data_IF_506348484214
#
_entry.id   IF_506348484214
#
_cell.length_a   1.000
_cell.length_b   1.000
_cell.length_c   1.000
_cell.angle_alpha   90.00
_cell.angle_beta   90.00
_cell.angle_gamma   90.00
#
_symmetry.space_group_name_H-M   'P 1'
#
loop_
_entity.id
_entity.type
_entity.pdbx_description
1 polymer ?
#
# COMPACT_ATOMS: atom_id res chain seq x y z
N UNK A 1 -0.59 -7.80 55.75
CA UNK A 1 -0.65 -7.36 54.66
C UNK A 1 0.59 -7.84 53.69
N UNK A 2 -0.03 -9.36 52.99
CA UNK A 2 1.02 -10.26 52.26
C UNK A 2 0.94 -10.22 50.87
N UNK A 3 2.10 -9.06 50.29
CA UNK A 3 2.34 -9.12 48.91
C UNK A 3 2.89 -10.52 48.54
N UNK A 4 2.48 -11.37 47.95
CA UNK A 4 2.92 -12.80 47.15
C UNK A 4 3.60 -12.31 46.26
N UNK A 5 5.24 -12.20 46.56
CA UNK A 5 6.43 -12.36 45.52
C UNK A 5 6.28 -13.11 44.05
N UNK A 6 5.47 -12.76 43.33
CA UNK A 6 5.44 -13.14 42.04
C UNK A 6 6.68 -13.23 41.23
N UNK A 7 7.81 -14.51 41.27
CA UNK A 7 8.76 -14.27 40.92
C UNK A 7 9.12 -14.03 39.47
N UNK A 8 9.95 -12.98 39.00
CA UNK A 8 9.98 -12.38 37.77
C UNK A 8 10.44 -13.75 36.55
N UNK A 9 9.53 -13.64 36.04
CA UNK A 9 9.62 -14.81 34.81
C UNK A 9 10.74 -14.04 34.29
N UNK A 10 12.17 -14.50 33.93
CA UNK A 10 12.79 -14.34 32.78
C UNK A 10 12.71 -15.15 31.84
N UNK A 11 12.27 -14.05 30.66
CA UNK A 11 11.77 -14.80 29.38
C UNK A 11 13.44 -14.51 28.74
N UNK A 12 13.68 -15.92 28.35
CA UNK A 12 14.80 -15.64 27.05
C UNK A 12 14.62 -15.03 26.06
N UNK A 13 15.18 -13.95 25.71
CA UNK A 13 14.74 -13.25 24.40
C UNK A 13 14.93 -14.41 23.19
N UNK A 14 13.42 -15.18 22.92
CA UNK A 14 13.93 -15.72 21.55
C UNK A 14 14.68 -15.13 20.64
N UNK A 15 15.97 -15.92 20.02
CA UNK A 15 16.69 -14.92 18.64
C UNK A 15 16.31 -15.80 18.13
N UNK A 16 15.55 -14.59 17.07
CA UNK A 16 14.91 -14.83 15.77
C UNK A 16 15.58 -14.74 14.64
N UNK A 17 16.36 -15.68 14.30
CA UNK A 17 17.49 -15.58 13.04
C UNK A 17 16.71 -14.79 12.15
N UNK A 18 17.96 -14.00 10.89
CA UNK A 18 17.27 -13.28 9.91
C UNK A 18 16.35 -14.44 9.04
N UNK A 19 16.94 -15.92 9.35
CA UNK A 19 16.50 -17.02 7.99
C UNK A 19 14.84 -16.97 8.70
N UNK A 20 14.41 -16.88 10.15
CA UNK A 20 13.16 -17.15 10.79
C UNK A 20 12.16 -16.09 10.26
N UNK A 21 12.64 -15.03 9.94
CA UNK A 21 11.88 -13.95 9.30
C UNK A 21 10.82 -14.65 8.19
N UNK A 22 10.18 -15.56 7.95
CA UNK A 22 9.62 -15.95 7.19
C UNK A 22 9.27 -14.59 6.12
N UNK A 23 9.82 -14.67 4.90
CA UNK A 23 9.38 -14.07 3.66
C UNK A 23 7.76 -14.09 3.48
N UNK A 24 7.41 -12.54 3.66
CA UNK A 24 5.70 -12.55 3.65
C UNK A 24 5.95 -12.42 2.00
N UNK A 25 5.13 -13.70 1.25
CA UNK A 25 4.46 -13.81 0.42
C UNK A 25 3.82 -12.01 -0.30
N UNK A 26 4.19 -11.94 -1.68
CA UNK A 26 3.23 -10.71 -2.07
C UNK A 26 2.74 -11.15 -3.35
N UNK A 27 1.58 -10.50 -4.10
CA UNK A 27 1.02 -10.86 -5.10
C UNK A 27 1.98 -10.33 -6.58
N UNK A 28 1.53 -11.41 -7.88
CA UNK A 28 1.94 -11.62 -8.94
C UNK A 28 1.46 -10.52 -9.66
N UNK A 29 2.14 -10.04 -10.82
CA UNK A 29 1.18 -8.60 -11.54
C UNK A 29 -0.46 -9.38 -12.21
N UNK A 30 0.05 -10.48 -12.74
CA UNK A 30 -1.33 -11.23 -12.61
C UNK A 30 -2.48 -11.23 -11.99
N UNK A 31 -2.48 -12.20 -10.50
CA UNK A 31 -3.49 -11.64 -9.19
C UNK A 31 -3.88 -10.42 -9.08
N UNK A 32 -2.61 -9.32 -9.02
CA UNK A 32 -3.18 -8.09 -9.00
C UNK A 32 -4.02 -6.86 -9.67
N UNK A 33 -3.85 -7.87 -11.11
CA UNK A 33 -4.59 -7.55 -11.87
C UNK A 33 -5.86 -7.95 -12.15
N UNK A 34 -5.95 -9.32 -11.59
CA UNK A 34 -7.10 -9.72 -11.67
C UNK A 34 -8.22 -9.56 -9.76
N UNK A 35 -7.51 -8.72 -9.30
CA UNK A 35 -7.84 -8.13 -7.99
C UNK A 35 -8.47 -6.70 -8.27
N UNK A 36 -7.86 -6.39 -9.43
CA UNK A 36 -8.18 -4.72 -10.04
C UNK A 36 -9.87 -5.27 -10.39
N UNK A 37 -10.00 -6.42 -11.45
CA UNK A 37 -11.34 -6.78 -12.05
C UNK A 37 -12.13 -6.91 -11.39
N UNK A 38 -11.98 -7.57 -10.49
CA UNK A 38 -12.42 -8.30 -9.18
C UNK A 38 -13.39 -7.16 -8.64
N UNK A 39 -12.40 -6.50 -8.14
CA UNK A 39 -12.92 -5.23 -7.12
C UNK A 39 -14.11 -4.49 -7.84
N UNK A 40 -14.15 -4.31 -9.43
CA UNK A 40 -15.40 -3.42 -10.21
C UNK A 40 -16.25 -4.21 -10.13
N UNK A 41 -16.24 -5.92 -10.27
CA UNK A 41 -17.28 -6.70 -9.83
C UNK A 41 -18.20 -6.34 -9.08
N UNK A 42 -17.01 -6.77 -8.00
CA UNK A 42 -17.39 -6.47 -6.20
C UNK A 42 -18.38 -5.13 -6.14
N UNK A 43 -18.22 -4.10 -6.20
CA UNK A 43 -18.92 -2.80 -6.24
C UNK A 43 -19.74 -2.64 -6.83
N UNK A 44 -19.93 -3.05 -7.97
CA UNK A 44 -21.71 -2.92 -8.91
C UNK A 44 -22.86 -3.15 -8.59
N UNK A 45 -23.27 -2.01 -8.86
CA UNK A 45 -24.99 -2.16 -8.48
C UNK A 45 -25.70 -3.27 -8.71
N UNK A 46 -25.21 -3.79 -9.78
CA UNK A 46 -25.92 -4.77 -10.50
C UNK A 46 -26.19 -6.20 -9.34
N UNK A 47 -25.05 -6.69 -8.50
CA UNK A 47 -24.23 -7.31 -7.85
C UNK A 47 -24.20 -7.01 -6.28
N UNK A 48 -24.77 -5.68 -6.38
CA UNK A 48 -24.42 -5.36 -4.68
C UNK A 48 -25.63 -4.10 -4.64
N UNK A 49 -27.13 -4.58 -4.78
CA UNK A 49 -28.41 -3.41 -5.03
C UNK A 49 -28.55 -3.13 -3.97
N UNK A 50 -28.09 -3.15 -2.83
CA UNK A 50 -28.07 -2.59 -1.29
C UNK A 50 -27.25 -1.64 -0.49
N UNK A 51 -27.08 -0.31 -1.00
CA UNK A 51 -26.46 1.01 -1.05
C UNK A 51 -25.76 0.96 0.09
N UNK A 52 -25.98 0.41 1.37
CA UNK A 52 -25.19 0.74 2.53
C UNK A 52 -23.77 -0.39 2.34
N UNK A 53 -23.99 -1.45 1.81
CA UNK A 53 -23.55 -2.45 1.57
C UNK A 53 -22.11 -2.27 0.15
N UNK A 54 -22.75 -1.50 -0.13
CA UNK A 54 -22.26 -1.14 -1.70
C UNK A 54 -21.08 -0.43 -1.42
N UNK A 55 -21.64 0.85 -0.52
CA UNK A 55 -20.33 1.93 -0.05
C UNK A 55 -19.65 1.15 0.75
N UNK A 56 -19.98 0.14 1.95
CA UNK A 56 -18.74 -0.53 2.50
C UNK A 56 -18.03 -1.21 1.33
N UNK A 57 -18.00 -1.89 0.59
CA UNK A 57 -17.77 -2.72 -0.31
C UNK A 57 -16.57 -1.34 -1.39
N UNK A 58 -17.11 -0.06 -1.85
CA UNK A 58 -16.27 0.74 -2.38
C UNK A 58 -15.40 0.95 -1.74
N UNK A 59 -15.22 1.57 -0.60
CA UNK A 59 -14.50 2.12 1.12
C UNK A 59 -13.28 0.94 0.56
N UNK A 60 -13.53 -0.06 1.19
CA UNK A 60 -12.52 -1.48 0.63
C UNK A 60 -11.74 -1.64 -0.46
N UNK A 61 -12.64 -1.23 -1.88
CA UNK A 61 -11.91 -1.92 -2.87
C UNK A 61 -10.78 -0.04 -2.69
N UNK A 62 -11.41 0.99 -2.66
CA UNK A 62 -10.78 2.14 -2.88
C UNK A 62 -8.95 2.27 -1.67
N UNK A 63 -9.35 1.89 -0.63
CA UNK A 63 -8.26 1.75 0.09
C UNK A 63 -7.45 0.54 0.16
N UNK A 64 -7.80 -0.79 -0.61
CA UNK A 64 -6.97 -1.74 -1.49
C UNK A 64 -6.36 -0.76 -2.69
N UNK A 65 -6.32 -0.42 -3.35
CA UNK A 65 -6.08 0.35 -4.57
C UNK A 65 -5.21 1.19 -3.98
N UNK A 66 -5.54 2.00 -2.75
CA UNK A 66 -4.70 3.39 -2.38
C UNK A 66 -3.60 2.88 -1.90
N UNK A 67 -3.41 1.68 -0.85
CA UNK A 67 -2.78 0.83 -0.38
C UNK A 67 -1.40 0.55 -0.90
N UNK A 68 -1.68 -0.13 -2.18
CA UNK A 68 -0.88 -0.59 -3.39
C UNK A 68 -0.31 0.29 -3.90
N UNK A 69 -1.11 1.76 -4.44
CA UNK A 69 -0.39 2.58 -4.96
C UNK A 69 0.29 3.43 -4.15
N UNK A 70 0.26 3.93 -2.61
CA UNK A 70 1.00 4.85 -2.17
C UNK A 70 2.12 4.46 -1.32
N UNK A 71 2.03 3.12 -1.22
CA UNK A 71 3.39 2.96 -0.06
C UNK A 71 3.73 3.21 1.25
N UNK A 72 2.43 2.92 1.44
CA UNK A 72 2.08 3.28 2.97
C UNK A 72 2.11 2.55 3.79
N UNK A 73 1.85 2.21 5.17
CA UNK A 73 1.61 1.71 6.21
C UNK A 73 -0.13 1.36 6.04
N UNK A 74 -0.36 0.05 6.81
CA UNK A 74 -1.83 0.00 6.70
C UNK A 74 -2.15 1.36 8.08
N UNK A 75 -1.20 0.99 8.76
CA UNK A 75 -1.41 2.46 10.02
C UNK A 75 -1.34 3.62 9.87
N UNK A 76 -0.59 4.02 9.13
CA UNK A 76 -0.65 5.05 8.40
C UNK A 76 -1.76 5.90 7.76
N UNK A 77 -2.01 4.65 6.61
CA UNK A 77 -3.30 5.02 5.81
C UNK A 77 -4.76 4.84 6.24
N UNK A 78 -4.44 3.95 7.31
CA UNK A 78 -6.07 4.23 8.27
C UNK A 78 -5.89 5.54 9.40
N UNK A 79 -4.99 6.40 9.43
CA UNK A 79 -4.99 7.60 10.49
C UNK A 79 -5.27 9.07 9.62
N UNK A 80 -5.14 8.66 7.74
CA UNK A 80 -5.33 9.54 7.10
C UNK A 80 -6.33 10.57 7.28
N UNK A 81 -6.28 11.94 7.46
CA UNK A 81 -7.26 12.57 7.45
C UNK A 81 -7.22 13.60 6.13
N UNK A 82 -8.50 13.90 5.61
CA UNK A 82 -9.03 15.23 4.67
C UNK A 82 -7.83 15.73 4.36
N UNK A 83 -7.63 16.52 5.66
CA UNK A 83 -6.42 17.88 5.55
C UNK A 83 -5.23 17.03 5.41
N UNK A 84 -4.82 15.60 4.93
CA UNK A 84 -3.60 15.36 4.99
C UNK A 84 -3.73 15.02 3.58
N UNK A 85 -4.88 15.60 2.83
CA UNK A 85 -4.66 15.26 1.41
C UNK A 85 -4.31 16.60 0.49
N UNK A 86 -3.21 17.20 0.76
CA UNK A 86 -2.89 18.30 0.09
C UNK A 86 -2.97 18.89 -1.54
N UNK A 87 -2.78 18.10 -2.45
CA UNK A 87 -2.96 18.30 -3.85
C UNK A 87 -3.69 17.43 -4.48
N UNK A 88 -3.82 17.66 -6.13
CA UNK A 88 -3.62 16.53 -7.19
C UNK A 88 -2.81 17.18 -8.16
N UNK A 89 -2.89 16.25 -9.09
CA UNK A 89 -1.95 16.44 -10.54
C UNK A 89 -2.28 15.47 -11.15
N UNK A 90 -2.99 15.93 -12.84
CA UNK A 90 -3.39 14.80 -13.65
C UNK A 90 -1.84 14.67 -14.19
N UNK A 91 -1.33 13.46 -14.78
CA UNK A 91 -0.30 13.85 -15.67
C UNK A 91 -0.63 12.58 -16.63
N UNK A 92 0.22 12.50 -17.45
CA UNK A 92 0.23 11.33 -18.54
C UNK A 92 1.51 10.64 -18.06
N UNK A 93 1.76 9.02 -18.61
CA UNK A 93 2.74 8.00 -17.70
C UNK A 93 3.80 8.19 -18.84
N UNK A 94 4.42 7.48 -18.94
CA UNK A 94 5.49 7.44 -19.75
C UNK A 94 5.19 6.09 -20.89
N UNK A 95 3.55 5.70 -20.37
CA UNK A 95 3.23 4.78 -21.36
C UNK A 95 1.71 5.56 -22.30
N UNK A 96 1.50 6.68 -21.65
CA UNK A 96 0.67 7.64 -22.86
C UNK A 96 -0.53 7.67 -21.81
N UNK A 97 -1.03 7.06 -20.54
CA UNK A 97 -1.83 6.53 -19.66
C UNK A 97 -1.93 7.48 -18.73
N UNK A 98 -3.06 8.39 -18.46
CA UNK A 98 -3.66 9.49 -17.89
C UNK A 98 -3.61 8.64 -16.50
N UNK A 99 -2.86 9.53 -15.62
CA UNK A 99 -2.34 9.17 -14.19
C UNK A 99 -3.13 10.65 -13.14
N UNK A 100 -3.64 10.03 -12.32
CA UNK A 100 -4.01 11.03 -10.82
C UNK A 100 -3.12 10.77 -10.02
N UNK A 101 -2.31 12.33 -9.96
CA UNK A 101 -1.41 12.08 -8.25
C UNK A 101 -1.99 12.73 -7.26
N UNK A 102 -1.44 12.17 -6.75
CA UNK A 102 -1.82 12.84 -4.92
C UNK A 102 -0.81 13.26 -4.37
N UNK A 103 -0.75 14.69 -3.32
CA UNK A 103 -0.34 15.05 -2.72
C UNK A 103 -0.42 14.19 -1.58
N UNK A 104 -0.11 13.54 -0.64
CA UNK A 104 -0.30 13.08 0.60
C UNK A 104 0.66 13.58 1.75
N UNK A 105 0.46 13.97 2.90
CA UNK A 105 1.12 14.45 4.25
C UNK A 105 1.18 13.06 5.15
N UNK A 106 2.20 12.65 5.53
CA UNK A 106 2.23 11.60 6.66
C UNK A 106 2.73 12.34 7.78
N UNK A 107 1.67 12.15 8.87
CA UNK A 107 2.48 13.00 9.72
C UNK A 107 2.89 11.58 10.70
N UNK A 108 4.20 12.11 11.93
CA UNK A 108 5.18 12.17 12.11
C UNK A 108 4.52 11.06 13.65
N UNK A 109 3.04 11.39 13.87
CA UNK A 109 2.19 10.90 15.69
C UNK A 109 1.97 9.56 14.71
N UNK A 110 1.64 9.73 13.39
CA UNK A 110 1.04 7.87 12.45
C UNK A 110 2.16 7.00 11.68
N UNK A 111 3.26 8.04 12.01
CA UNK A 111 4.55 7.64 11.15
C UNK A 111 5.02 6.61 12.13
N UNK A 112 5.65 5.52 11.48
CA UNK A 112 6.15 4.09 12.86
C UNK A 112 7.59 4.62 13.05
N UNK A 113 8.14 5.85 11.97
CA UNK A 113 9.69 6.61 12.18
C UNK A 113 9.24 7.59 12.52
N UNK A 114 8.37 8.43 12.74
CA UNK A 114 7.86 9.38 13.52
C UNK A 114 8.87 11.02 12.99
N UNK A 115 8.61 10.53 11.55
CA UNK A 115 9.40 11.36 10.74
C UNK A 115 7.95 11.93 9.71
N UNK A 116 7.20 13.73 9.91
CA UNK A 116 6.34 14.17 8.94
C UNK A 116 7.30 13.99 7.25
N UNK A 117 6.44 13.27 6.38
CA UNK A 117 6.90 13.28 5.45
C UNK A 117 6.02 13.77 4.30
N UNK A 118 5.90 14.11 2.99
CA UNK A 118 5.03 14.65 2.26
C UNK A 118 5.19 13.94 0.94
N UNK A 119 4.33 12.75 -0.01
CA UNK A 119 4.50 12.36 -1.39
C UNK A 119 3.53 12.35 -2.36
N UNK A 120 4.38 12.39 -3.48
CA UNK A 120 3.51 12.29 -4.52
C UNK A 120 3.54 11.19 -5.38
N UNK A 121 2.38 10.44 -5.40
CA UNK A 121 2.08 9.00 -5.28
C UNK A 121 0.65 8.92 -6.69
N UNK A 122 0.64 8.17 -7.04
CA UNK A 122 -0.58 7.48 -7.86
C UNK A 122 -1.62 7.18 -6.89
N UNK A 123 -3.03 7.03 -7.25
CA UNK A 123 -3.85 6.52 -6.63
C UNK A 123 -5.17 8.48 -6.10
N UNK A 124 -4.86 9.13 -7.24
CA UNK A 124 -5.34 10.33 -6.99
C UNK A 124 -6.85 10.12 -6.84
N UNK A 125 -6.93 9.61 -8.25
CA UNK A 125 -8.89 9.38 -8.73
C UNK A 125 -9.32 8.15 -7.35
N UNK A 126 -8.51 7.53 -6.39
CA UNK A 126 -9.29 6.53 -5.72
C UNK A 126 -10.29 6.89 -4.67
N UNK A 127 -8.85 8.20 -4.27
CA UNK A 127 -9.69 9.50 -3.68
C UNK A 127 -10.33 10.27 -3.40
N UNK A 128 -10.19 10.59 -4.77
CA UNK A 128 -11.19 11.72 -5.47
C UNK A 128 -12.58 11.00 -5.67
N UNK A 129 -12.93 9.78 -6.00
CA UNK A 129 -13.82 8.68 -6.10
C UNK A 129 -14.42 8.51 -4.68
N UNK A 130 -13.66 8.53 -3.51
CA UNK A 130 -14.12 7.99 -2.39
C UNK A 130 -14.75 8.77 -1.74
N UNK A 131 -14.48 10.58 -1.90
CA UNK A 131 -14.78 11.92 -1.39
C UNK A 131 -16.46 11.99 -2.39
N UNK A 132 -16.86 11.07 -3.36
CA UNK A 132 -17.96 11.49 -4.05
C UNK A 132 -19.32 10.54 -3.05
N UNK A 133 -18.77 9.73 -2.12
CA UNK A 133 -19.48 9.11 -1.55
C UNK A 133 -19.37 8.81 -0.24
N UNK A 134 -18.32 9.26 0.49
CA UNK A 134 -17.91 9.54 1.66
C UNK A 134 -18.78 10.28 2.31
N UNK A 135 -19.72 10.35 3.30
CA UNK A 135 -20.33 11.29 4.02
C UNK A 135 -19.70 11.77 5.68
N UNK A 136 -18.70 11.64 5.26
CA UNK A 136 -17.19 12.19 6.32
C UNK A 136 -16.00 12.78 5.05
N UNK A 137 -16.31 14.01 5.30
CA UNK A 137 -15.28 15.14 4.27
C UNK A 137 -14.58 16.24 4.93
N UNK A 138 -15.08 16.29 6.24
CA UNK A 138 -14.30 17.54 6.53
C UNK A 138 -12.76 17.22 7.11
N UNK A 139 -12.38 18.27 6.88
CA UNK A 139 -10.88 18.24 7.14
C UNK A 139 -10.33 17.64 8.20
N UNK A 140 -10.64 17.14 9.21
CA UNK A 140 -10.52 16.31 10.64
C UNK A 140 -10.91 15.08 10.14
N UNK A 141 -11.66 14.83 9.29
CA UNK A 141 -12.54 13.83 9.43
C UNK A 141 -11.02 12.22 8.90
N UNK A 142 -11.52 11.63 9.16
CA UNK A 142 -10.57 10.26 8.45
C UNK A 142 -10.72 9.58 6.96
N UNK A 143 -9.91 9.64 5.87
CA UNK A 143 -10.47 9.23 5.01
C UNK A 143 -11.43 8.11 4.54
N UNK A 144 -10.53 6.91 5.24
CA UNK A 144 -11.58 6.04 5.69
C UNK A 144 -11.84 5.36 7.19
N UNK A 145 -13.28 5.67 7.31
CA UNK A 145 -14.43 5.88 8.68
C UNK A 145 -14.59 4.90 8.78
N UNK A 146 -14.95 3.90 9.56
CA UNK A 146 -16.01 2.98 9.89
C UNK A 146 -18.06 4.16 9.73
N UNK A 147 -18.79 2.94 9.72
CA UNK A 147 -19.75 3.75 9.22
C UNK A 147 -20.45 4.80 10.29
N UNK A 148 -20.16 5.36 11.04
CA UNK A 148 -20.44 5.89 11.95
C UNK A 148 -19.47 7.89 11.92
N UNK A 149 -18.53 7.25 11.05
CA UNK A 149 -17.38 8.55 11.02
C UNK A 149 -16.68 8.53 12.31
N UNK A 150 -16.60 7.99 13.61
CA UNK A 150 -16.04 8.21 14.56
C UNK A 150 -14.56 7.33 14.58
N UNK A 151 -14.24 6.55 14.19
CA UNK A 151 -13.35 5.75 13.70
C UNK A 151 -12.75 4.98 12.50
N UNK A 152 -11.64 4.79 12.75
CA UNK A 152 -11.35 4.27 11.07
C UNK A 152 -11.44 3.00 10.62
N UNK A 153 -12.04 2.96 9.69
CA UNK A 153 -12.26 1.37 8.65
C UNK A 153 -11.80 -0.14 9.57
N UNK A 154 -12.96 -0.46 10.48
CA UNK A 154 -12.31 -1.84 11.45
C UNK A 154 -11.79 -2.94 10.69
N UNK A 155 -10.41 -3.05 11.53
CA UNK A 155 -9.42 -4.23 11.00
C UNK A 155 -10.57 -5.77 10.87
N UNK A 156 -11.47 -5.77 11.82
CA UNK A 156 -12.38 -7.21 11.53
C UNK A 156 -12.96 -7.08 9.80
N UNK A 157 -13.86 -5.82 9.61
CA UNK A 157 -14.29 -5.32 8.43
C UNK A 157 -13.67 -5.85 7.35
N UNK A 158 -12.55 -4.91 7.67
CA UNK A 158 -11.43 -5.07 6.17
C UNK A 158 -11.13 -6.57 6.18
N UNK A 159 -10.41 -7.58 6.90
CA UNK A 159 -10.36 -8.79 6.29
C UNK A 159 -11.66 -9.51 6.19
N UNK A 160 -12.69 -9.56 6.49
CA UNK A 160 -13.97 -10.08 6.03
C UNK A 160 -13.94 -10.30 4.71
N UNK A 161 -13.74 -8.82 4.18
CA UNK A 161 -14.04 -8.34 2.75
C UNK A 161 -12.70 -8.59 1.84
N UNK A 162 -11.75 -8.84 2.91
CA UNK A 162 -10.29 -9.59 2.59
C UNK A 162 -10.46 -11.02 1.75
N UNK A 163 -10.68 -11.38 2.39
CA UNK A 163 -11.31 -13.28 1.98
C UNK A 163 -12.39 -12.89 1.68
N UNK A 164 -13.21 -12.60 0.85
CA UNK A 164 -13.80 -12.22 -0.05
C UNK A 164 -13.00 -12.32 -1.44
N UNK A 165 -12.63 -11.38 -1.54
CA UNK A 165 -11.25 -10.46 -2.24
C UNK A 165 -10.47 -11.75 -2.67
N UNK A 166 -9.79 -12.66 -1.33
CA UNK A 166 -8.67 -13.77 -2.44
C UNK A 166 -9.46 -14.63 -3.02
N UNK A 167 -10.43 -14.92 -2.25
CA UNK A 167 -11.51 -16.20 -3.07
C UNK A 167 -12.04 -15.54 -4.59
N UNK A 168 -12.23 -14.41 -4.58
CA UNK A 168 -12.96 -13.68 -5.75
C UNK A 168 -11.73 -13.82 -6.78
N UNK A 169 -10.40 -13.86 -6.52
CA UNK A 169 -9.47 -14.15 -7.49
C UNK A 169 -9.17 -15.45 -6.98
N UNK A 170 -9.12 -16.50 -7.09
CA UNK A 170 -8.66 -17.91 -6.56
C UNK A 170 -7.77 -18.28 -6.41
N UNK A 171 -7.34 -16.76 -5.07
CA UNK A 171 -6.46 -17.33 -4.01
C UNK A 171 -6.80 -18.04 -3.45
N UNK A 172 -6.90 -19.12 -2.52
CA UNK A 172 -7.81 -20.00 -1.62
C UNK A 172 -6.65 -19.88 -0.47
N UNK A 173 -5.50 -20.15 -1.25
CA UNK A 173 -3.93 -19.91 -0.04
C UNK A 173 -4.26 -19.30 0.63
N UNK A 174 -4.60 -18.21 0.55
CA UNK A 174 -4.11 -16.76 1.02
C UNK A 174 -3.31 -16.71 2.33
N UNK A 175 -3.78 -17.50 3.20
CA UNK A 175 -3.66 -18.08 4.75
C UNK A 175 -1.91 -18.54 5.06
N UNK A 176 -1.98 -19.37 3.77
CA UNK A 176 -0.69 -20.07 3.85
C UNK A 176 0.38 -19.08 3.10
N UNK A 177 0.07 -18.43 2.31
CA UNK A 177 1.22 -17.31 1.89
C UNK A 177 1.25 -16.32 2.90
N UNK A 178 0.42 -16.42 3.95
CA UNK A 178 0.61 -15.35 4.43
C UNK A 178 -0.29 -13.56 4.19
N UNK A 179 -0.80 -13.79 2.81
CA UNK A 179 -1.00 -12.32 2.11
C UNK A 179 -2.09 -11.93 3.32
N UNK A 180 -1.66 -10.54 3.09
CA UNK A 180 -2.65 -9.87 4.18
C UNK A 180 -2.42 -8.20 3.07
N UNK A 181 -3.10 -7.11 3.68
CA UNK A 181 -3.21 -6.12 3.39
C UNK A 181 -1.34 -5.33 3.52
N UNK A 182 -1.11 -5.71 4.06
CA UNK A 182 0.42 -5.50 4.30
C UNK A 182 1.30 -5.86 3.01
N UNK A 183 0.61 -6.64 2.27
CA UNK A 183 1.24 -7.32 0.78
C UNK A 183 1.02 -6.54 0.12
N UNK A 184 0.13 -5.90 -0.22
CA UNK A 184 -0.49 -4.76 -1.05
C UNK A 184 0.99 -3.63 -1.41
N UNK A 185 1.65 -3.26 0.10
CA UNK A 185 2.60 -2.17 0.18
C UNK A 185 3.53 -2.97 -0.48
N UNK A 186 4.50 -4.33 0.02
CA UNK A 186 5.49 -5.36 -0.81
C UNK A 186 5.20 -4.82 -2.18
N UNK A 187 3.97 -5.50 -2.69
CA UNK A 187 3.73 -5.35 -4.14
C UNK A 187 4.00 -4.06 -5.21
N UNK A 188 3.50 -2.89 -4.15
CA UNK A 188 3.44 -1.35 -4.77
C UNK A 188 5.20 -1.35 -4.15
N UNK A 189 6.00 -1.98 -3.81
CA UNK A 189 7.67 -1.56 -4.09
C UNK A 189 8.18 -2.51 -5.01
N UNK A 190 7.65 -3.89 -5.19
CA UNK A 190 8.46 -4.76 -6.05
C UNK A 190 8.12 -4.05 -7.11
N UNK A 191 6.86 -3.88 -7.53
CA UNK A 191 6.63 -3.19 -8.87
C UNK A 191 7.46 -2.08 -9.36
N UNK A 192 7.37 -0.65 -8.30
CA UNK A 192 8.50 0.43 -8.68
C UNK A 192 9.38 -0.23 -8.43
N UNK A 193 10.04 -1.11 -8.05
CA UNK A 193 11.89 -1.30 -8.18
C UNK A 193 11.86 -2.17 -9.76
N UNK A 194 11.05 -3.49 -9.90
CA UNK A 194 10.58 -3.70 -11.11
C UNK A 194 10.67 -3.02 -12.82
N UNK A 195 9.97 -1.59 -11.97
CA UNK A 195 10.36 -0.46 -13.21
C UNK A 195 11.44 0.40 -12.88
N UNK A 196 12.22 0.10 -12.53
CA UNK A 196 13.38 1.12 -12.60
C UNK A 196 13.43 2.58 -11.55
N UNK A 197 12.90 2.48 -10.70
CA UNK A 197 12.58 3.24 -9.61
C UNK A 197 13.90 3.05 -9.08
N UNK A 198 14.52 4.53 -8.64
CA UNK A 198 15.96 4.17 -7.39
C UNK A 198 14.92 3.75 -6.20
N UNK A 199 16.13 2.68 -5.48
CA UNK A 199 15.97 2.48 -4.24
C UNK A 199 15.65 3.15 -2.80
N UNK A 200 16.51 4.45 -3.54
CA UNK A 200 16.47 5.61 -2.71
C UNK A 200 15.13 6.15 -2.35
N UNK A 201 14.29 6.77 -3.86
CA UNK A 201 13.03 7.17 -4.23
C UNK A 201 12.16 6.21 -3.54
N UNK A 202 12.16 5.05 -3.88
CA UNK A 202 11.42 4.25 -3.19
C UNK A 202 11.45 4.24 -1.63
N UNK A 203 12.27 4.07 -1.01
CA UNK A 203 12.64 3.96 0.70
C UNK A 203 11.51 5.42 0.95
N UNK A 204 12.35 6.76 0.41
CA UNK A 204 11.64 8.06 0.85
C UNK A 204 10.42 7.88 0.77
N UNK A 205 9.51 7.70 -0.30
CA UNK A 205 8.30 7.15 -0.50
C UNK A 205 7.22 6.22 0.38
N UNK A 206 7.87 5.30 0.45
CA UNK A 206 7.69 4.24 1.46
C UNK A 206 7.82 4.46 2.96
N UNK A 207 8.77 5.25 3.52
CA UNK A 207 8.99 5.97 4.67
C UNK A 207 9.83 4.65 5.20
N UNK A 208 10.82 4.16 4.84
CA UNK A 208 11.32 3.16 5.33
C UNK A 208 13.13 3.31 4.81
N UNK A 209 14.20 2.41 5.27
CA UNK A 209 15.24 2.88 5.01
C UNK A 209 15.65 1.82 3.91
N UNK A 210 16.82 2.68 2.89
CA UNK A 210 17.59 1.58 2.10
C UNK A 210 17.64 0.31 1.91
N UNK A 211 18.62 0.35 3.16
CA UNK A 211 18.62 -1.12 3.55
C UNK A 211 17.58 -2.45 4.33
N UNK A 212 16.67 -1.58 4.73
CA UNK A 212 15.55 -2.35 4.71
C UNK A 212 14.97 -2.76 3.39
N UNK A 213 14.75 -1.90 2.78
CA UNK A 213 14.30 -2.53 1.23
C UNK A 213 15.49 -3.56 0.29
N UNK A 214 16.59 -3.37 0.76
CA UNK A 214 17.19 -4.14 0.47
C UNK A 214 18.12 -5.78 0.92
N UNK A 215 17.66 -5.78 2.60
CA UNK A 215 17.65 -6.83 3.17
C UNK A 215 15.96 -7.56 2.45
N UNK A 216 15.10 -7.16 2.02
CA UNK A 216 13.39 -7.51 2.27
C UNK A 216 13.71 -7.88 0.46
N UNK A 217 14.36 -6.98 -0.52
CA UNK A 217 13.83 -7.45 -1.94
C UNK A 217 15.10 -7.72 -2.62
N UNK A 218 16.29 -8.18 -2.36
CA UNK A 218 17.48 -8.41 -2.81
C UNK A 218 16.92 -9.43 -4.08
N UNK A 219 16.18 -10.73 -3.66
CA UNK A 219 15.64 -11.52 -5.23
C UNK A 219 15.50 -10.65 -6.54
N UNK A 220 15.40 -9.18 -6.21
CA UNK A 220 14.79 -8.67 -7.51
C UNK A 220 16.39 -8.21 -8.04
N UNK A 221 17.16 -8.40 -7.34
CA UNK A 221 18.54 -7.11 -7.70
C UNK A 221 18.87 -8.24 -8.96
N UNK A 222 19.36 -9.42 -8.55
CA UNK A 222 19.27 -10.52 -9.86
C UNK A 222 18.69 -10.07 -10.96
N UNK A 223 17.89 -9.68 -11.44
CA UNK A 223 16.71 -9.61 -12.20
C UNK A 223 17.33 -8.19 -12.90
N UNK A 224 17.17 -7.05 -11.81
CA UNK A 224 17.63 -5.80 -12.46
C UNK A 224 19.25 -5.71 -12.75
N UNK A 225 20.20 -6.17 -12.01
CA UNK A 225 21.57 -6.60 -12.58
C UNK A 225 21.38 -7.41 -13.47
N UNK A 226 20.52 -8.57 -14.04
CA UNK A 226 21.19 -8.87 -15.39
C UNK A 226 20.70 -7.60 -16.55
N UNK A 227 19.18 -6.74 -16.38
CA UNK A 227 19.03 -5.91 -17.44
C UNK A 227 19.73 -4.66 -17.30
N UNK A 228 20.42 -4.39 -16.20
CA UNK A 228 21.53 -3.17 -16.53
C UNK A 228 23.02 -3.60 -17.11
N UNK A 229 23.15 -4.70 -16.91
CA UNK A 229 23.97 -6.12 -17.65
C UNK A 229 23.87 -5.84 -19.35
N UNK A 230 22.56 -6.19 -19.67
CA UNK A 230 22.47 -5.67 -21.52
C UNK A 230 22.19 -3.90 -21.55
N UNK A 231 22.19 -2.87 -20.57
CA UNK A 231 22.43 -1.81 -21.19
C UNK A 231 23.66 -0.99 -21.70
N UNK A 232 23.74 -0.92 -23.11
CA UNK A 232 24.74 -0.57 -23.59
C UNK A 232 24.72 0.73 -22.88
N UNK A 233 26.49 1.10 -23.23
CA UNK A 233 27.22 2.09 -23.15
C UNK A 233 26.67 3.14 -24.45
N UNK A 234 25.41 3.42 -24.97
CA UNK A 234 25.18 4.74 -25.65
C UNK A 234 25.84 5.43 -25.39
N UNK A 235 26.91 6.53 -25.98
CA UNK A 235 27.08 7.98 -25.39
C UNK A 235 25.89 9.18 -26.18
N UNK A 236 25.34 9.67 -24.83
CA UNK A 236 23.79 10.68 -25.34
C UNK A 236 24.86 11.52 -26.42
N UNK A 237 24.24 11.61 -27.30
CA UNK A 237 23.99 12.40 -28.82
C UNK A 237 23.87 13.53 -27.98
N UNK A 238 24.74 14.63 -28.23
CA UNK A 238 24.97 16.37 -27.79
C UNK A 238 23.43 16.57 -28.80
N UNK A 239 22.42 16.94 -27.85
CA UNK A 239 21.03 17.35 -27.63
C UNK A 239 19.91 16.67 -27.55
N UNK A 240 20.14 15.13 -26.70
CA UNK A 240 18.63 14.64 -26.54
C UNK A 240 18.97 14.91 -24.71
N UNK A 241 18.31 16.30 -24.28
CA UNK A 241 18.47 16.69 -22.75
C UNK A 241 18.08 15.01 -22.05
N UNK A 242 19.03 14.51 -21.17
CA UNK A 242 19.06 13.50 -20.33
C UNK A 242 17.69 13.97 -19.20
N UNK A 243 16.46 13.19 -19.73
CA UNK A 243 15.38 13.07 -18.49
C UNK A 243 16.02 12.10 -17.89
N UNK A 244 16.39 12.00 -16.70
CA UNK A 244 16.69 11.56 -15.32
C UNK A 244 15.31 11.31 -14.86
#
# INVERSE_FOLDING_TARGET
NGYSHIPKMFFRPIKISRDDIGKRDTFTLDEYDEMVKFLRTYTAKKLCPDEEQRTERQKVRDYILTLSNTLMRTGELRQLTWADVLGYEDRVDMTGNKVCLVQLRIRKETSKVRRTRIIWVRGGEYIKRLKTYSSFTEPTDLLFTNRTGTHPLGTRELYRHWDVVMKGIGIEDHSERKLSFYSLRHFGITMRMKSGVPIADVASVAGTSVSHIETHYRHIDDDVMKETGLRNFAPVKEGEEAFG
#
